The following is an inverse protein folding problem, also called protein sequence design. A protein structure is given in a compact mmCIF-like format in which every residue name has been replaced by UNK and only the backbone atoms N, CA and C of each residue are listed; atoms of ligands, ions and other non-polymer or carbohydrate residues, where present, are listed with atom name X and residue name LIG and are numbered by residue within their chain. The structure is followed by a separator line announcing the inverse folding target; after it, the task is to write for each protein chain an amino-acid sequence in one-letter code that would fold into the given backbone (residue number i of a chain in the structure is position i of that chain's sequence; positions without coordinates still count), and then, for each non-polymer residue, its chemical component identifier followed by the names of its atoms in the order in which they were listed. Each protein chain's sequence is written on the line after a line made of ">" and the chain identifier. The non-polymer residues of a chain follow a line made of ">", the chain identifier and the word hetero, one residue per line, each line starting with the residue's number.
data_IF_112728666845
#
_entry.id   IF_112728666845
#
_cell.length_a   1.000
_cell.length_b   1.000
_cell.length_c   1.000
_cell.angle_alpha   90.00
_cell.angle_beta   90.00
_cell.angle_gamma   90.00
#
_symmetry.space_group_name_H-M   'P 1'
#
loop_
_entity.id
_entity.type
_entity.pdbx_description
1 polymer ?
#
# COMPACT_ATOMS: atom_id res chain seq x y z
N UNK A 1 -33.53 -59.30 -24.35
CA UNK A 1 -34.92 -58.95 -24.39
C UNK A 1 -34.63 -57.36 -24.91
N UNK A 2 -34.29 -56.47 -25.82
CA UNK A 2 -33.77 -55.19 -26.34
C UNK A 2 -33.22 -54.25 -24.93
N UNK A 3 -32.20 -53.66 -24.80
CA UNK A 3 -31.66 -52.52 -24.07
C UNK A 3 -32.42 -51.15 -24.87
N UNK A 4 -32.62 -50.06 -24.14
CA UNK A 4 -32.39 -49.18 -24.43
C UNK A 4 -31.66 -48.29 -23.51
N UNK A 5 -30.37 -47.98 -23.99
CA UNK A 5 -29.06 -46.79 -23.51
C UNK A 5 -29.51 -45.49 -24.13
N UNK A 6 -29.95 -45.10 -23.18
CA UNK A 6 -29.72 -43.22 -24.04
C UNK A 6 -28.56 -42.53 -23.53
N UNK A 7 -27.95 -42.30 -24.31
CA UNK A 7 -26.76 -41.03 -23.65
C UNK A 7 -27.34 -39.79 -23.45
N UNK A 8 -26.82 -39.73 -21.58
CA UNK A 8 -26.83 -38.11 -21.35
C UNK A 8 -24.93 -37.62 -21.24
N UNK A 9 -24.60 -37.15 -22.20
CA UNK A 9 -23.72 -36.12 -22.04
C UNK A 9 -24.06 -34.89 -22.82
N UNK A 10 -23.88 -33.76 -21.89
CA UNK A 10 -23.73 -32.44 -22.04
C UNK A 10 -24.79 -31.62 -21.60
N UNK A 11 -24.34 -31.15 -20.22
CA UNK A 11 -24.49 -30.26 -19.01
C UNK A 11 -23.81 -30.27 -18.11
N UNK A 12 -22.28 -29.98 -18.50
CA UNK A 12 -20.95 -29.74 -17.28
C UNK A 12 -20.35 -28.51 -18.29
N UNK A 13 -20.78 -27.17 -18.13
CA UNK A 13 -19.98 -25.98 -18.16
C UNK A 13 -20.79 -24.58 -17.97
N UNK A 14 -22.15 -24.67 -17.52
CA UNK A 14 -22.94 -23.88 -17.00
C UNK A 14 -22.64 -23.49 -15.91
N UNK A 15 -22.07 -23.91 -14.98
CA UNK A 15 -22.06 -23.32 -13.50
C UNK A 15 -20.80 -22.75 -13.08
N UNK A 16 -19.98 -22.26 -13.38
CA UNK A 16 -18.87 -21.74 -13.06
C UNK A 16 -18.72 -20.20 -12.73
N UNK A 17 -19.71 -19.55 -13.72
CA UNK A 17 -20.00 -18.62 -14.17
C UNK A 17 -20.65 -17.74 -13.23
N UNK A 18 -21.80 -18.12 -12.54
CA UNK A 18 -22.46 -17.94 -11.50
C UNK A 18 -22.39 -17.84 -10.09
N UNK A 19 -21.22 -18.57 -9.75
CA UNK A 19 -20.90 -18.82 -8.64
C UNK A 19 -19.75 -17.28 -8.19
N UNK A 20 -19.40 -16.76 -9.10
CA UNK A 20 -18.29 -15.57 -8.60
C UNK A 20 -18.96 -14.45 -8.55
N UNK A 21 -20.38 -14.06 -8.52
CA UNK A 21 -21.33 -12.79 -8.45
C UNK A 21 -21.79 -12.89 -6.72
N UNK A 22 -21.99 -14.31 -6.58
CA UNK A 22 -22.65 -14.68 -4.95
C UNK A 22 -21.54 -14.42 -4.22
N UNK A 23 -20.51 -14.49 -4.21
CA UNK A 23 -19.29 -15.02 -2.87
C UNK A 23 -18.56 -12.91 -2.67
N UNK A 24 -18.95 -12.14 -3.12
CA UNK A 24 -19.03 -10.78 -2.68
C UNK A 24 -20.16 -10.18 -2.49
N UNK A 25 -20.81 -10.62 -1.90
CA UNK A 25 -21.90 -9.87 -0.82
C UNK A 25 -21.92 -10.68 0.54
N UNK A 26 -20.95 -11.59 1.21
CA UNK A 26 -20.79 -11.61 2.38
C UNK A 26 -19.56 -11.21 3.34
N UNK A 27 -19.30 -9.68 2.63
CA UNK A 27 -18.41 -8.47 3.28
C UNK A 27 -19.15 -7.92 3.57
N UNK A 28 -20.65 -7.60 3.76
CA UNK A 28 -21.26 -6.08 3.68
C UNK A 28 -21.19 -6.58 5.23
N UNK A 29 -20.53 -5.27 6.36
CA UNK A 29 -20.09 -4.95 7.28
C UNK A 29 -21.81 -4.97 7.77
N UNK A 30 -21.90 -5.67 8.93
CA UNK A 30 -23.47 -5.98 9.53
C UNK A 30 -23.75 -4.51 9.65
N UNK A 31 -23.33 -3.28 9.72
CA UNK A 31 -24.19 -1.78 9.73
C UNK A 31 -25.13 -1.31 8.77
N UNK A 32 -25.81 -2.27 7.93
CA UNK A 32 -26.65 -1.78 7.33
C UNK A 32 -27.44 -0.96 7.85
N UNK A 33 -27.19 0.24 8.68
CA UNK A 33 -28.25 1.72 9.32
C UNK A 33 -27.81 2.93 9.01
N UNK A 34 -25.90 2.81 8.86
CA UNK A 34 -25.04 4.01 8.76
C UNK A 34 -25.38 3.99 7.10
N UNK A 35 -26.51 5.32 6.30
CA UNK A 35 -26.40 5.85 5.60
C UNK A 35 -25.13 6.53 4.91
N UNK A 36 -24.70 5.71 4.23
CA UNK A 36 -22.94 6.72 3.67
C UNK A 36 -23.34 8.36 2.92
N UNK A 37 -22.42 9.14 4.46
CA UNK A 37 -22.73 10.48 4.42
C UNK A 37 -22.07 10.73 3.05
N UNK A 38 -23.09 11.20 1.92
CA UNK A 38 -22.78 12.17 0.85
C UNK A 38 -22.58 13.72 0.79
N UNK A 39 -21.34 14.40 0.55
CA UNK A 39 -21.06 15.99 0.77
C UNK A 39 -20.93 15.80 -0.70
N UNK A 40 -22.26 17.10 -0.72
CA UNK A 40 -22.34 17.58 -2.44
C UNK A 40 -21.28 18.52 -2.71
N UNK A 41 -21.33 19.24 -1.49
CA UNK A 41 -20.69 20.83 -1.48
C UNK A 41 -19.43 20.87 -0.94
N UNK A 42 -18.10 21.42 -1.72
CA UNK A 42 -16.82 21.87 -1.61
C UNK A 42 -16.70 22.52 -0.62
N UNK A 43 -16.58 22.59 1.22
CA UNK A 43 -15.95 24.13 1.25
C UNK A 43 -14.57 23.71 1.06
N UNK A 44 -14.28 25.24 0.69
CA UNK A 44 -13.05 25.09 0.55
C UNK A 44 -12.38 26.06 1.39
N UNK A 45 -11.86 25.13 2.36
CA UNK A 45 -11.12 26.24 3.73
C UNK A 45 -10.05 25.58 3.40
N UNK A 46 -8.77 26.58 3.11
CA UNK A 46 -7.28 25.98 3.37
C UNK A 46 -7.18 26.73 4.35
N UNK A 47 -6.26 26.10 5.25
CA UNK A 47 -5.65 26.27 6.50
C UNK A 47 -3.92 26.39 6.62
N UNK A 48 -3.88 27.28 7.28
CA UNK A 48 -1.99 27.87 7.67
C UNK A 48 -1.26 28.01 6.24
N UNK A 49 -2.10 28.49 5.29
CA UNK A 49 -1.29 28.64 4.00
C UNK A 49 -1.26 30.28 3.80
N UNK A 50 -0.26 30.81 3.50
CA UNK A 50 0.20 31.74 3.01
C UNK A 50 -0.48 32.33 1.37
N UNK A 51 -1.06 33.25 0.93
CA UNK A 51 -1.95 33.41 -0.53
C UNK A 51 -0.91 33.77 -1.76
N UNK A 52 0.35 33.95 -0.69
CA UNK A 52 1.28 34.98 -1.99
C UNK A 52 2.62 33.46 -2.14
N UNK A 53 2.00 32.19 -1.72
CA UNK A 53 2.96 31.26 -1.79
C UNK A 53 2.62 30.15 -2.82
N UNK A 54 0.87 29.82 -2.62
CA UNK A 54 0.51 29.37 -3.51
C UNK A 54 -0.73 29.97 -4.66
N UNK A 55 -0.55 29.78 -5.81
CA UNK A 55 -1.86 29.59 -6.40
C UNK A 55 -3.12 28.82 -6.01
N UNK A 56 -3.94 29.06 -5.16
CA UNK A 56 -4.98 28.88 -4.70
C UNK A 56 -6.43 28.92 -5.76
N UNK A 57 -6.22 29.31 -6.57
CA UNK A 57 -7.42 29.22 -7.80
C UNK A 57 -6.91 27.77 -8.78
N UNK A 58 -5.77 28.08 -9.36
CA UNK A 58 -5.19 26.70 -9.92
C UNK A 58 -5.19 25.54 -8.48
N UNK A 59 -5.29 25.60 -7.85
CA UNK A 59 -5.35 24.37 -7.01
C UNK A 59 -6.70 24.01 -6.54
N UNK A 60 -7.85 25.03 -6.39
CA UNK A 60 -9.08 24.20 -6.13
C UNK A 60 -9.34 23.46 -7.69
N UNK A 61 -8.70 24.37 -9.24
CA UNK A 61 -9.50 23.52 -10.08
C UNK A 61 -9.15 22.24 -10.54
N UNK A 62 -7.66 22.03 -10.06
CA UNK A 62 -7.46 20.63 -10.49
C UNK A 62 -8.08 19.95 -9.45
N UNK A 63 -7.97 20.12 -8.00
CA UNK A 63 -8.53 19.37 -6.36
C UNK A 63 -10.33 19.15 -7.38
N UNK A 64 -10.92 19.77 -7.78
CA UNK A 64 -12.42 20.08 -8.19
C UNK A 64 -12.37 18.68 -9.36
N UNK A 65 -11.60 18.54 -10.83
CA UNK A 65 -11.64 17.87 -11.36
C UNK A 65 -11.30 15.96 -10.60
N UNK A 66 -10.64 16.00 -9.44
CA UNK A 66 -10.45 14.86 -8.72
C UNK A 66 -11.89 14.57 -7.69
N UNK A 67 -12.20 15.66 -6.73
CA UNK A 67 -13.96 15.72 -6.75
C UNK A 67 -14.89 14.97 -7.10
N UNK A 68 -15.34 15.82 -7.95
CA UNK A 68 -15.94 15.86 -8.81
C UNK A 68 -16.09 13.76 -9.69
N UNK A 69 -15.17 13.38 -9.43
CA UNK A 69 -14.88 12.08 -9.57
C UNK A 69 -15.95 11.26 -9.39
N UNK A 70 -16.50 10.57 -9.68
CA UNK A 70 -17.54 9.76 -8.93
C UNK A 70 -16.62 8.61 -8.36
N UNK A 71 -15.73 8.45 -8.22
CA UNK A 71 -14.63 7.32 -7.05
C UNK A 71 -14.26 8.07 -6.07
N UNK A 72 -13.58 9.35 -5.80
CA UNK A 72 -13.08 9.59 -4.39
C UNK A 72 -14.41 9.26 -3.75
N UNK A 73 -13.59 9.21 -2.62
CA UNK A 73 -13.61 8.74 -1.50
C UNK A 73 -13.88 10.17 -0.43
N UNK A 74 -11.92 10.37 -0.14
CA UNK A 74 -12.34 11.34 0.75
C UNK A 74 -10.02 12.08 0.25
N UNK A 75 -10.08 13.31 0.00
CA UNK A 75 -8.63 13.32 0.06
C UNK A 75 -8.19 14.44 1.32
N UNK A 76 -6.77 14.10 1.37
CA UNK A 76 -6.34 15.84 1.98
C UNK A 76 -5.11 15.70 2.10
N UNK A 77 -4.18 17.12 2.31
CA UNK A 77 -2.96 17.31 1.68
C UNK A 77 -2.00 18.36 3.01
N UNK A 78 -1.43 17.42 3.60
CA UNK A 78 -0.14 18.17 4.43
C UNK A 78 0.78 19.27 3.23
N UNK A 79 0.87 20.57 3.80
CA UNK A 79 2.01 21.09 3.57
C UNK A 79 2.80 21.88 4.30
N UNK A 80 4.51 21.79 4.46
CA UNK A 80 5.01 21.91 5.34
C UNK A 80 4.75 21.60 7.07
N UNK A 81 4.69 20.43 7.11
CA UNK A 81 4.18 19.32 8.59
C UNK A 81 2.90 20.16 8.90
N UNK A 82 2.48 20.50 8.25
CA UNK A 82 0.82 20.89 8.23
C UNK A 82 -0.37 20.61 7.71
N UNK A 83 -1.37 19.71 8.25
CA UNK A 83 -2.82 19.89 7.54
C UNK A 83 -3.11 21.47 6.83
N UNK A 84 -3.12 21.28 5.26
CA UNK A 84 -3.84 22.55 5.24
C UNK A 84 -5.24 22.21 4.44
N UNK A 85 -5.93 21.14 4.02
CA UNK A 85 -6.74 21.03 3.13
C UNK A 85 -7.36 19.52 3.52
N UNK A 86 -8.43 19.24 3.47
CA UNK A 86 -9.23 18.14 3.65
C UNK A 86 -10.38 17.74 2.79
N UNK A 87 -10.86 16.68 2.72
CA UNK A 87 -12.47 16.85 1.61
C UNK A 87 -12.77 15.48 1.76
N UNK A 88 -13.87 15.47 2.32
CA UNK A 88 -15.03 13.79 2.42
C UNK A 88 -16.05 14.35 1.80
N UNK A 89 -15.67 13.42 0.31
CA UNK A 89 -16.98 13.21 0.08
C UNK A 89 -18.17 11.67 0.19
N UNK A 90 -17.30 11.09 0.94
CA UNK A 90 -17.69 9.51 1.31
C UNK A 90 -17.38 9.40 2.73
N UNK A 91 -18.47 9.62 3.69
CA UNK A 91 -17.34 9.19 5.20
C UNK A 91 -17.47 10.96 6.35
N UNK A 92 -16.60 10.74 7.04
CA UNK A 92 -15.83 11.68 7.51
C UNK A 92 -14.32 11.45 8.53
N UNK A 93 -14.26 12.20 9.26
CA UNK A 93 -12.76 12.00 9.71
C UNK A 93 -12.71 11.00 10.67
N UNK A 94 -13.57 10.58 11.00
CA UNK A 94 -13.42 8.92 11.69
C UNK A 94 -13.33 7.74 10.79
N UNK A 95 -14.01 8.49 9.61
CA UNK A 95 -14.39 7.17 8.89
C UNK A 95 -12.76 6.19 8.37
N UNK A 96 -12.68 5.12 8.93
CA UNK A 96 -11.68 4.06 8.48
C UNK A 96 -12.03 3.87 6.89
N UNK A 97 -11.15 3.98 6.07
CA UNK A 97 -11.10 3.26 4.69
C UNK A 97 -10.03 2.28 4.41
N UNK A 98 -10.34 1.20 3.75
CA UNK A 98 -9.47 -0.05 3.68
C UNK A 98 -8.48 0.83 2.39
N UNK A 99 -6.91 1.00 3.04
CA UNK A 99 -5.90 1.29 2.51
C UNK A 99 -5.30 0.11 1.50
N UNK A 100 -5.55 -0.94 0.98
CA UNK A 100 -5.09 -2.27 0.51
C UNK A 100 -3.37 -2.23 0.49
N UNK A 101 -2.63 -1.89 -0.61
CA UNK A 101 -1.66 -2.75 -0.73
C UNK A 101 -0.32 -1.22 -0.31
N UNK A 102 -1.52 -0.36 0.42
CA UNK A 102 -0.48 0.79 1.46
C UNK A 102 0.14 0.05 2.48
N UNK A 103 -0.56 -0.97 3.05
CA UNK A 103 -0.35 -1.87 4.21
C UNK A 103 1.32 -2.19 4.12
N UNK A 104 1.62 -2.47 2.94
CA UNK A 104 3.00 -2.98 2.26
C UNK A 104 3.95 -1.93 2.63
N UNK A 105 3.94 -0.56 2.49
CA UNK A 105 4.96 0.21 3.14
C UNK A 105 4.85 0.98 4.43
N UNK A 106 3.59 0.39 5.50
CA UNK A 106 3.68 0.52 6.70
C UNK A 106 4.61 -1.15 7.61
N UNK A 107 4.40 -2.19 6.68
CA UNK A 107 5.25 -3.67 7.02
C UNK A 107 6.83 -2.80 6.44
N UNK A 108 6.97 -2.32 5.77
CA UNK A 108 8.36 -2.04 5.25
C UNK A 108 8.68 -0.96 6.57
N UNK A 109 7.73 -0.04 7.16
CA UNK A 109 8.45 0.73 8.21
C UNK A 109 8.57 -0.07 9.32
N UNK A 110 7.58 -1.36 9.67
CA UNK A 110 8.13 -2.13 10.46
C UNK A 110 9.54 -2.68 10.61
N UNK A 111 9.80 -2.93 9.58
CA UNK A 111 10.90 -3.58 9.06
C UNK A 111 12.10 -2.71 9.60
N UNK A 112 12.46 -1.54 9.29
CA UNK A 112 12.98 -0.32 9.25
C UNK A 112 13.30 -0.16 11.04
N UNK A 113 12.44 -0.69 11.48
CA UNK A 113 12.40 -0.97 13.27
C UNK A 113 13.24 -1.69 14.13
N UNK A 114 13.18 -2.52 13.01
CA UNK A 114 13.58 -4.03 13.55
C UNK A 114 15.38 -3.96 13.08
N UNK A 115 15.78 -3.33 11.99
CA UNK A 115 17.07 -2.62 11.85
C UNK A 115 17.54 -1.79 12.59
N UNK A 116 16.36 -0.78 13.11
CA UNK A 116 17.31 0.18 14.21
C UNK A 116 16.87 -0.64 15.53
N UNK A 117 16.60 -1.56 15.87
CA UNK A 117 16.63 -2.36 17.09
C UNK A 117 17.56 -3.66 17.05
N UNK A 118 18.29 -3.00 15.98
CA UNK A 118 18.91 -4.45 15.71
C UNK A 118 18.62 -6.21 15.66
N UNK A 119 17.64 -6.07 16.08
CA UNK A 119 17.03 -7.91 15.85
C UNK A 119 17.06 -8.14 14.51
N UNK A 120 17.33 -7.64 13.70
CA UNK A 120 17.66 -8.64 11.81
C UNK A 120 19.47 -7.83 11.55
N UNK A 121 20.23 -8.71 11.30
CA UNK A 121 21.69 -8.30 11.04
C UNK A 121 21.56 -7.54 9.82
N UNK A 122 20.81 -7.92 8.93
CA UNK A 122 21.05 -7.30 7.23
C UNK A 122 19.91 -7.78 6.66
N UNK A 123 19.71 -6.89 5.48
CA UNK A 123 18.35 -7.68 4.46
C UNK A 123 18.86 -8.74 3.52
N UNK A 124 19.80 -8.93 3.54
CA UNK A 124 20.38 -10.78 2.97
C UNK A 124 20.11 -11.96 3.67
N UNK A 125 19.87 -11.85 4.81
CA UNK A 125 18.91 -12.75 5.63
C UNK A 125 18.02 -13.79 4.66
N UNK A 126 18.04 -15.19 4.46
CA UNK A 126 17.17 -15.68 3.70
C UNK A 126 15.78 -16.09 4.91
N UNK A 127 14.70 -16.31 4.00
CA UNK A 127 13.77 -16.80 4.56
C UNK A 127 14.06 -18.16 5.42
N UNK A 128 15.12 -19.29 4.92
CA UNK A 128 15.55 -20.38 5.42
C UNK A 128 15.76 -20.17 7.15
N UNK A 129 16.38 -18.73 7.70
CA UNK A 129 16.78 -18.37 8.44
C UNK A 129 15.40 -18.60 9.67
N UNK A 130 14.35 -17.99 9.32
CA UNK A 130 13.40 -18.01 9.93
C UNK A 130 11.91 -18.97 9.81
N UNK A 131 11.89 -19.31 8.33
CA UNK A 131 11.06 -20.35 8.01
C UNK A 131 11.28 -22.15 7.83
N UNK A 132 12.39 -22.30 8.71
CA UNK A 132 12.75 -23.87 8.28
C UNK A 132 12.13 -24.91 8.80
N UNK A 133 11.19 -24.79 9.22
CA UNK A 133 10.06 -25.37 10.39
C UNK A 133 8.87 -25.60 8.73
N UNK A 134 9.16 -25.07 8.09
CA UNK A 134 7.86 -25.53 7.12
C UNK A 134 8.75 -26.68 5.85
N UNK A 135 8.04 -27.45 5.97
CA UNK A 135 8.39 -28.73 4.86
C UNK A 135 7.32 -27.94 3.63
N UNK A 136 8.23 -27.46 2.40
CA UNK A 136 8.01 -26.94 1.01
C UNK A 136 8.50 -27.44 -0.19
N UNK A 137 8.48 -27.27 -1.17
CA UNK A 137 8.62 -27.72 -2.61
C UNK A 137 9.61 -26.88 -3.02
N UNK A 138 10.44 -27.12 -3.66
CA UNK A 138 11.88 -26.37 -4.08
C UNK A 138 12.67 -26.00 -3.11
N UNK A 139 13.21 -26.50 -1.96
CA UNK A 139 13.86 -25.96 -0.74
C UNK A 139 15.02 -25.16 -1.47
N UNK A 140 15.73 -25.99 -2.20
CA UNK A 140 16.89 -25.48 -2.65
C UNK A 140 17.17 -24.12 -3.16
N UNK A 141 16.04 -23.68 -4.28
CA UNK A 141 16.00 -22.32 -4.37
C UNK A 141 15.03 -21.51 -3.73
N UNK A 142 14.30 -21.73 -2.76
CA UNK A 142 13.31 -20.80 -1.80
C UNK A 142 14.28 -20.68 -0.93
N UNK A 143 15.46 -21.62 -0.28
CA UNK A 143 15.79 -20.85 1.25
C UNK A 143 17.13 -20.02 0.16
N UNK A 144 17.08 -19.54 -0.88
CA UNK A 144 17.68 -18.62 -1.00
C UNK A 144 17.17 -17.23 -0.84
N UNK A 145 15.99 -16.99 -0.76
CA UNK A 145 14.94 -16.07 -0.64
C UNK A 145 15.33 -15.02 0.40
N UNK A 146 16.00 -14.28 0.10
CA UNK A 146 16.06 -13.18 1.37
C UNK A 146 14.91 -11.97 1.62
N UNK A 147 14.96 -11.49 2.41
CA UNK A 147 14.33 -10.18 3.22
C UNK A 147 14.40 -9.24 2.07
N UNK A 148 16.11 -8.86 1.74
CA UNK A 148 15.92 -7.82 0.25
C UNK A 148 15.04 -8.35 -0.81
N UNK A 149 14.80 -9.34 -1.08
CA UNK A 149 14.39 -9.68 -2.58
C UNK A 149 12.95 -9.55 -2.44
N UNK A 150 12.27 -10.05 -0.82
CA UNK A 150 10.91 -9.77 -0.48
C UNK A 150 10.01 -8.25 -0.50
N UNK A 151 11.17 -7.62 0.36
CA UNK A 151 10.98 -5.96 0.21
C UNK A 151 10.83 -5.54 -0.66
N UNK A 152 11.48 -5.77 -2.02
CA UNK A 152 12.02 -5.06 -3.35
C UNK A 152 11.21 -5.86 -4.08
N UNK A 153 10.57 -6.97 -4.23
CA UNK A 153 9.34 -7.81 -5.16
C UNK A 153 10.51 -8.53 -5.69
N UNK A 154 11.57 -8.73 -5.57
CA UNK A 154 12.12 -9.58 -6.23
C UNK A 154 12.13 -11.53 -5.90
N UNK A 155 11.80 -11.57 -5.03
CA UNK A 155 11.72 -12.73 -4.83
C UNK A 155 11.41 -13.87 -5.54
N UNK A 156 10.33 -13.79 -6.86
CA UNK A 156 9.72 -14.67 -7.86
C UNK A 156 8.65 -15.41 -7.30
N UNK A 157 8.31 -14.79 -5.83
CA UNK A 157 7.10 -15.48 -5.28
C UNK A 157 5.65 -15.23 -6.21
N UNK A 158 5.21 -15.91 -7.05
CA UNK A 158 3.64 -15.76 -8.12
C UNK A 158 2.51 -14.75 -6.92
N UNK A 159 2.05 -13.76 -7.80
CA UNK A 159 1.33 -13.38 -6.46
C UNK A 159 -0.24 -14.30 -6.14
N UNK A 160 -0.27 -15.07 -5.64
CA UNK A 160 -1.55 -16.13 -5.46
C UNK A 160 -2.03 -15.49 -4.14
N UNK A 161 -3.54 -14.38 -3.96
CA UNK A 161 -4.08 -14.13 -3.40
C UNK A 161 -4.60 -15.38 -2.55
N UNK A 162 -4.74 -16.61 -2.93
CA UNK A 162 -5.98 -17.72 -2.44
C UNK A 162 -5.08 -18.15 -1.03
N UNK A 163 -3.99 -18.22 -1.14
CA UNK A 163 -3.41 -17.90 0.32
C UNK A 163 -4.38 -17.79 1.84
N UNK A 164 -5.00 -16.54 0.90
CA UNK A 164 -5.68 -16.01 2.59
C UNK A 164 -7.09 -17.22 2.91
N UNK A 165 -7.70 -18.31 2.13
CA UNK A 165 -8.57 -19.00 1.88
C UNK A 165 -7.99 -20.53 2.37
N UNK A 166 -6.45 -20.72 2.74
CA UNK A 166 -5.51 -21.88 2.94
C UNK A 166 -5.57 -21.74 5.33
N UNK A 167 -5.58 -23.23 4.99
CA UNK A 167 -6.02 -23.29 6.82
C UNK A 167 -4.49 -23.06 7.31
N UNK A 168 -3.56 -23.16 6.28
CA UNK A 168 -2.25 -23.00 6.06
C UNK A 168 -1.38 -21.89 5.53
N UNK A 169 -1.75 -20.64 5.70
CA UNK A 169 -1.39 -19.65 4.29
C UNK A 169 -0.05 -19.04 4.27
N UNK A 170 1.06 -19.68 5.08
CA UNK A 170 2.37 -19.24 4.30
C UNK A 170 3.10 -20.64 3.96
N UNK A 171 2.28 -22.05 4.29
CA UNK A 171 2.70 -23.09 3.67
C UNK A 171 2.27 -22.62 2.33
N UNK A 172 0.72 -22.33 1.64
CA UNK A 172 0.55 -22.57 1.02
C UNK A 172 0.97 -21.62 0.04
N UNK A 173 1.96 -20.19 0.42
CA UNK A 173 2.46 -19.67 -0.23
C UNK A 173 3.94 -20.22 -0.69
N UNK A 174 4.72 -20.88 0.18
CA UNK A 174 5.87 -21.39 0.13
C UNK A 174 5.66 -22.59 -0.56
N UNK A 175 4.86 -23.45 -1.12
CA UNK A 175 4.70 -24.33 -1.93
C UNK A 175 4.30 -24.20 -3.10
N UNK A 176 4.16 -23.00 -3.82
CA UNK A 176 3.92 -22.51 -4.91
C UNK A 176 4.74 -22.49 -5.61
N UNK A 177 5.00 -22.71 -7.09
CA UNK A 177 5.98 -22.31 -7.64
C UNK A 177 6.75 -21.16 -8.02
N UNK A 178 8.09 -20.90 -7.86
CA UNK A 178 8.99 -19.21 -8.35
C UNK A 178 8.76 -19.28 -9.69
N UNK A 179 8.00 -18.18 -10.23
CA UNK A 179 8.01 -16.96 -11.54
C UNK A 179 9.15 -17.54 -12.01
N UNK A 180 10.52 -17.06 -11.12
CA UNK A 180 12.18 -16.57 -11.66
C UNK A 180 12.94 -16.57 -10.24
N UNK A 181 13.79 -17.27 -10.26
CA UNK A 181 14.93 -17.13 -9.10
C UNK A 181 14.56 -15.84 -8.52
N UNK A 182 15.03 -15.69 -7.23
CA UNK A 182 15.22 -14.92 -6.83
C UNK A 182 15.99 -13.85 -7.19
N UNK A 183 16.26 -12.92 -7.07
CA UNK A 183 16.65 -11.24 -7.59
C UNK A 183 16.96 -11.34 -8.47
N UNK A 184 16.20 -12.23 -9.57
CA UNK A 184 16.57 -11.95 -11.21
C UNK A 184 15.29 -10.64 -11.93
N UNK A 185 14.48 -10.40 -11.30
CA UNK A 185 13.59 -9.71 -11.64
C UNK A 185 12.94 -9.43 -10.74
N UNK A 186 11.98 -8.11 -11.33
CA UNK A 186 11.06 -7.49 -10.15
C UNK A 186 9.59 -8.29 -10.58
N UNK A 187 8.81 -8.35 -9.85
CA UNK A 187 7.61 -9.07 -9.69
C UNK A 187 6.68 -8.91 -8.95
N UNK A 188 6.00 -8.05 -8.54
CA UNK A 188 4.96 -7.41 -7.60
C UNK A 188 3.87 -8.67 -6.79
N UNK A 189 4.41 -9.17 -5.57
CA UNK A 189 3.84 -10.05 -4.96
C UNK A 189 2.84 -9.84 -3.24
N UNK A 190 2.04 -9.79 -3.70
CA UNK A 190 1.59 -9.45 -1.82
C UNK A 190 1.69 -11.28 -1.77
N UNK A 191 1.47 -11.62 -1.60
CA UNK A 191 1.80 -13.17 -1.39
C UNK A 191 2.78 -13.27 -0.49
N UNK A 192 4.41 -12.74 -1.30
CA UNK A 192 5.54 -12.40 -1.08
C UNK A 192 5.96 -11.55 0.20
N UNK A 193 5.08 -10.05 0.16
CA UNK A 193 4.65 -10.04 1.29
C UNK A 193 4.19 -10.53 2.79
N UNK A 194 3.43 -11.04 2.45
CA UNK A 194 2.86 -12.02 3.18
C UNK A 194 3.84 -13.04 4.37
N UNK A 195 4.38 -13.73 3.21
CA UNK A 195 5.51 -13.88 4.30
C UNK A 195 6.73 -13.28 5.22
N UNK A 196 6.79 -12.01 4.41
CA UNK A 196 7.44 -10.73 5.44
C UNK A 196 6.83 -10.73 6.78
N UNK A 197 5.44 -10.92 6.79
CA UNK A 197 4.69 -11.05 7.89
C UNK A 197 5.08 -11.84 8.93
N UNK A 198 5.13 -13.25 8.02
CA UNK A 198 5.69 -14.57 8.71
C UNK A 198 7.06 -14.21 9.50
N UNK A 199 8.07 -14.17 8.95
CA UNK A 199 9.25 -13.81 8.98
C UNK A 199 9.24 -12.47 9.90
N UNK A 200 8.58 -11.57 10.18
CA UNK A 200 8.66 -10.51 11.34
C UNK A 200 7.99 -10.90 12.55
N UNK A 201 7.05 -12.02 12.52
CA UNK A 201 6.55 -12.50 13.84
C UNK A 201 7.87 -13.53 14.23
N UNK A 202 8.64 -14.29 13.31
CA UNK A 202 9.19 -15.03 13.87
C UNK A 202 10.86 -14.35 14.45
N UNK A 203 11.42 -13.53 13.92
CA UNK A 203 12.16 -12.53 14.30
C UNK A 203 11.71 -11.81 15.83
N UNK A 204 10.45 -10.76 15.82
CA UNK A 204 9.97 -10.62 16.69
C UNK A 204 9.52 -11.18 18.21
N UNK A 205 8.65 -12.21 17.47
CA UNK A 205 7.67 -13.05 18.40
C UNK A 205 6.27 -12.52 18.62
N UNK A 206 6.20 -11.55 17.80
CA UNK A 206 5.08 -10.83 17.92
C UNK A 206 4.42 -10.58 16.99
N UNK A 207 3.00 -10.17 16.72
CA UNK A 207 2.30 -10.16 15.37
C UNK A 207 2.64 -8.52 14.86
N UNK A 208 2.57 -8.71 13.84
CA UNK A 208 3.34 -7.37 13.01
C UNK A 208 2.51 -5.91 12.89
N UNK A 209 0.87 -6.34 13.69
CA UNK A 209 -0.10 -4.95 13.84
C UNK A 209 0.32 -4.72 15.45
N UNK A 210 0.68 -5.73 16.08
CA UNK A 210 0.59 -5.31 17.79
C UNK A 210 2.22 -4.53 18.04
N UNK A 211 3.08 -4.72 16.61
CA UNK A 211 4.67 -4.05 16.95
C UNK A 211 4.32 -2.81 16.08
N UNK A 212 3.76 -2.73 15.02
CA UNK A 212 3.44 -1.26 14.67
C UNK A 212 2.54 -0.57 15.68
N UNK A 213 1.74 -1.14 16.27
CA UNK A 213 0.53 -0.62 17.44
C UNK A 213 1.88 0.27 18.38
N UNK A 214 2.51 -0.55 18.81
CA UNK A 214 3.58 0.26 19.82
C UNK A 214 4.05 1.21 19.63
N UNK A 215 4.68 0.66 18.42
CA UNK A 215 6.21 1.52 17.92
C UNK A 215 6.27 2.48 16.59
N UNK A 216 5.05 2.69 15.95
CA UNK A 216 4.80 3.82 14.81
C UNK A 216 3.19 4.26 15.37
N UNK A 217 2.40 3.31 15.48
CA UNK A 217 0.84 3.58 15.45
C UNK A 217 0.70 4.74 16.93
N UNK A 218 0.74 4.15 18.22
CA UNK A 218 0.79 4.87 19.21
C UNK A 218 1.75 6.37 19.36
N UNK A 219 2.71 6.34 19.03
CA UNK A 219 3.69 7.61 19.00
C UNK A 219 2.78 8.70 17.92
N UNK A 220 2.42 8.36 16.73
CA UNK A 220 1.43 8.83 15.70
C UNK A 220 0.59 9.59 16.37
N UNK A 221 -0.14 8.51 16.95
CA UNK A 221 -1.63 8.96 17.77
C UNK A 221 -2.30 8.41 16.61
N UNK A 222 -2.22 6.94 16.06
CA UNK A 222 -2.72 6.52 14.97
C UNK A 222 -3.69 5.55 15.86
N UNK A 223 -5.06 5.78 16.29
CA UNK A 223 -5.86 4.52 17.10
C UNK A 223 -6.86 3.65 16.74
N UNK A 224 -7.56 4.51 15.80
CA UNK A 224 -8.61 4.48 15.10
C UNK A 224 -8.09 3.79 13.56
N UNK A 225 -7.77 2.39 13.61
CA UNK A 225 -7.37 1.60 12.57
C UNK A 225 -8.41 -0.06 13.07
N UNK A 226 -8.05 -0.75 11.80
CA UNK A 226 -7.78 -2.12 11.96
C UNK A 226 -7.33 -3.11 10.75
N UNK A 227 -6.56 -4.31 11.14
CA UNK A 227 -5.77 -4.71 10.17
C UNK A 227 -6.17 -6.31 10.33
N UNK A 228 -6.68 -6.59 9.21
CA UNK A 228 -6.88 -8.40 9.11
C UNK A 228 -5.79 -8.79 9.21
N UNK A 229 -6.53 -10.18 9.50
CA UNK A 229 -5.45 -11.28 9.85
C UNK A 229 -5.60 -12.49 8.71
N UNK A 230 -4.93 -13.42 8.38
CA UNK A 230 -5.18 -14.72 8.06
C UNK A 230 -5.82 -15.92 9.29
N UNK A 231 -5.65 -16.76 8.35
CA UNK A 231 -6.97 -18.29 9.23
C UNK A 231 -5.90 -18.56 10.53
N UNK A 232 -4.49 -18.05 10.20
CA UNK A 232 -3.53 -18.37 11.88
C UNK A 232 -3.53 -16.85 13.03
N UNK A 233 -4.48 -16.11 12.71
CA UNK A 233 -4.10 -14.91 13.90
C UNK A 233 -2.54 -13.72 12.99
N UNK A 234 -2.20 -14.20 11.72
CA UNK A 234 -0.71 -13.39 11.45
C UNK A 234 -1.38 -12.30 10.22
N UNK A 235 -1.36 -10.95 10.81
CA UNK A 235 -1.67 -9.72 10.32
C UNK A 235 -1.04 -10.14 8.83
N UNK A 236 -2.25 -9.58 7.60
CA UNK A 236 -1.64 -9.65 6.45
C UNK A 236 -0.63 -8.81 5.94
N UNK A 237 0.16 -9.16 5.38
CA UNK A 237 1.35 -8.40 4.87
C UNK A 237 1.11 -7.80 3.57
N UNK A 238 0.26 -8.26 2.93
CA UNK A 238 -0.15 -7.89 1.60
C UNK A 238 -1.11 -6.85 1.13
N UNK A 239 -2.24 -6.37 1.75
CA UNK A 239 -3.01 -5.82 2.46
C UNK A 239 -3.89 -6.16 3.99
N UNK A 240 -5.17 -5.21 3.90
CA UNK A 240 -6.09 -5.26 5.34
C UNK A 240 -5.84 -4.38 6.49
N UNK A 241 -4.94 -3.78 5.86
CA UNK A 241 -5.05 -2.31 6.71
C UNK A 241 -6.10 -1.59 6.34
N UNK A 242 -6.97 -0.45 7.58
CA UNK A 242 -8.17 0.52 7.46
C UNK A 242 -7.11 1.46 8.33
N UNK A 243 -7.40 2.79 7.75
CA UNK A 243 -7.10 4.13 8.20
C UNK A 243 -8.02 5.16 8.30
N UNK A 244 -7.85 6.15 9.17
CA UNK A 244 -8.50 7.43 8.06
C UNK A 244 -7.74 7.76 7.94
N UNK A 245 -8.77 9.27 6.85
CA UNK A 245 -7.73 9.96 6.02
C UNK A 245 -6.51 10.59 7.13
N UNK A 246 -6.78 11.03 7.98
CA UNK A 246 -5.62 11.67 8.49
C UNK A 246 -4.77 10.86 9.01
N UNK A 247 -5.20 9.43 9.42
CA UNK A 247 -3.94 8.92 9.68
C UNK A 247 -3.20 8.40 8.89
N UNK A 248 -3.37 8.45 7.51
CA UNK A 248 -2.79 7.96 6.02
C UNK A 248 -1.61 9.65 6.00
N UNK A 249 -1.95 10.82 6.45
CA UNK A 249 -1.45 11.51 6.86
C UNK A 249 0.02 12.06 7.55
N UNK A 250 -0.68 10.97 8.41
CA UNK A 250 0.68 11.04 9.64
C UNK A 250 1.73 9.95 9.13
N UNK A 251 1.21 9.05 8.64
CA UNK A 251 2.27 8.28 8.23
C UNK A 251 2.90 8.40 7.01
N UNK A 252 2.26 9.62 6.39
CA UNK A 252 3.28 9.99 5.20
C UNK A 252 3.98 11.02 5.53
N UNK A 253 3.81 11.74 6.55
CA UNK A 253 4.50 13.08 7.71
C UNK A 253 6.12 12.79 8.05
N UNK A 254 5.96 11.48 8.63
CA UNK A 254 6.30 10.51 9.72
C UNK A 254 7.60 10.13 8.15
N UNK A 255 7.62 9.59 6.97
CA UNK A 255 8.52 9.63 6.28
C UNK A 255 8.77 10.78 5.30
N UNK A 256 8.23 11.63 5.17
CA UNK A 256 8.50 13.28 4.45
C UNK A 256 9.38 14.11 5.67
N UNK A 257 9.68 13.51 7.10
CA UNK A 257 10.50 14.18 8.38
C UNK A 257 11.37 12.80 8.35
N UNK A 258 12.29 12.30 7.42
CA UNK A 258 12.84 11.32 7.61
C UNK A 258 13.00 10.56 8.96
N UNK A 259 12.00 9.94 9.38
CA UNK A 259 11.32 8.85 10.58
C UNK A 259 11.20 9.66 11.41
N UNK A 260 11.40 11.01 11.60
CA UNK A 260 11.00 11.92 13.26
C UNK A 260 9.27 11.55 12.95
N UNK A 261 9.35 12.08 14.32
CA UNK A 261 7.75 12.49 14.91
C UNK A 261 7.71 13.55 16.17
N UNK A 262 7.49 14.92 15.74
CA UNK A 262 7.90 15.45 17.53
C UNK A 262 9.31 15.50 17.10
N UNK A 263 10.10 15.49 18.61
CA UNK A 263 11.23 15.13 18.67
C UNK A 263 12.32 13.74 18.49
N UNK A 264 11.18 12.84 18.22
CA UNK A 264 11.39 11.34 18.25
C UNK A 264 11.71 10.80 17.41
N UNK A 265 12.79 9.84 16.71
CA UNK A 265 13.16 8.97 15.70
C UNK A 265 12.60 8.14 15.60
N UNK A 266 11.11 8.06 15.60
CA UNK A 266 10.66 6.45 15.15
C UNK A 266 10.99 5.21 14.32
N UNK A 267 12.03 6.14 13.29
CA UNK A 267 12.33 5.01 12.17
C UNK A 267 13.70 5.81 11.43
N UNK A 268 14.83 5.07 11.72
CA UNK A 268 16.07 5.93 11.31
C UNK A 268 15.65 6.13 9.85
N UNK A 269 17.02 7.67 9.69
CA UNK A 269 16.93 8.19 8.48
C UNK A 269 17.39 7.34 7.44
N UNK A 270 18.00 6.81 7.67
CA UNK A 270 18.89 5.90 7.17
C UNK A 270 17.53 4.60 6.46
N UNK A 271 17.06 4.03 6.94
CA UNK A 271 15.88 3.56 6.40
C UNK A 271 15.20 4.12 5.86
N UNK A 272 14.62 4.29 5.98
CA UNK A 272 13.94 6.15 5.25
C UNK A 272 14.51 6.16 3.82
N UNK A 273 15.42 6.32 4.05
CA UNK A 273 15.87 6.83 2.59
C UNK A 273 16.42 5.91 1.91
N UNK A 274 17.06 4.44 2.08
CA UNK A 274 16.71 3.38 1.94
C UNK A 274 15.76 2.30 1.30
N UNK A 275 14.62 2.77 2.12
CA UNK A 275 13.58 2.05 1.38
C UNK A 275 12.89 3.02 0.26
N UNK A 276 12.99 4.16 0.20
CA UNK A 276 12.28 5.04 -0.54
C UNK A 276 13.25 5.26 -1.84
N UNK A 277 14.54 5.05 -1.61
CA UNK A 277 15.19 4.89 -2.80
C UNK A 277 15.08 3.84 -4.11
N UNK A 278 15.03 3.83 -5.49
CA UNK A 278 14.84 3.75 -6.88
C UNK A 278 15.62 2.33 -6.61
N UNK A 279 15.45 1.00 -6.38
CA UNK A 279 16.13 -0.31 -5.89
C UNK A 279 16.28 -1.20 -7.79
N UNK A 280 15.11 -0.74 -8.18
CA UNK A 280 14.94 -1.55 -9.71
C UNK A 280 13.86 -0.23 -10.52
N UNK A 281 14.22 0.16 -11.43
CA UNK A 281 13.45 0.95 -12.69
C UNK A 281 12.62 -0.40 -13.32
N UNK A 282 11.38 0.18 -14.07
CA UNK A 282 11.04 -0.19 -15.00
C UNK A 282 10.14 0.16 -15.58
N UNK A 283 9.83 0.20 -17.07
CA UNK A 283 8.93 0.63 -18.05
C UNK A 283 7.77 1.01 -17.90
N UNK A 284 7.06 2.09 -17.99
CA UNK A 284 6.06 2.14 -17.88
C UNK A 284 5.22 1.32 -19.13
N UNK A 285 4.08 0.81 -19.08
CA UNK A 285 3.50 -0.13 -19.79
C UNK A 285 3.94 -1.47 -20.06
N UNK A 286 4.54 -1.63 -19.14
CA UNK A 286 4.94 -3.26 -19.20
C UNK A 286 3.67 -3.90 -18.06
N UNK A 287 2.55 -4.09 -17.99
CA UNK A 287 1.45 -4.64 -16.95
C UNK A 287 0.57 -3.74 -16.35
N UNK A 288 0.13 -4.59 -15.14
CA UNK A 288 -0.53 -3.31 -14.14
C UNK A 288 -0.11 -2.07 -13.54
N UNK A 289 1.33 -1.81 -14.17
CA UNK A 289 1.91 -0.07 -13.60
C UNK A 289 1.51 1.14 -14.75
N UNK A 290 0.45 0.65 -15.54
CA UNK A 290 0.84 1.78 -16.97
C UNK A 290 -0.01 3.00 -16.45
N UNK A 291 -0.67 3.19 -15.26
CA UNK A 291 -1.23 4.14 -14.68
C UNK A 291 -0.45 5.09 -14.18
N UNK A 292 1.17 4.61 -13.78
CA UNK A 292 1.88 5.78 -13.21
C UNK A 292 2.75 6.30 -14.42
N UNK A 293 2.76 7.69 -14.54
CA UNK A 293 3.01 8.76 -15.06
C UNK A 293 4.33 8.53 -15.89
N UNK A 294 5.09 8.39 -14.65
CA UNK A 294 6.85 8.58 -15.10
C UNK A 294 6.86 7.22 -15.80
N UNK A 295 7.25 7.40 -17.09
CA UNK A 295 8.26 5.86 -18.09
C UNK A 295 9.72 5.11 -17.07
N UNK A 296 10.08 5.92 -16.19
CA UNK A 296 11.21 5.40 -15.24
C UNK A 296 10.52 5.15 -13.90
N UNK A 297 9.43 5.04 -13.57
CA UNK A 297 8.95 4.32 -12.62
C UNK A 297 10.07 3.49 -12.02
N UNK A 298 10.34 3.62 -10.41
CA UNK A 298 10.87 2.03 -10.06
C UNK A 298 10.08 1.80 -8.58
N UNK A 299 10.47 0.88 -7.91
CA UNK A 299 10.61 0.22 -6.89
C UNK A 299 11.74 0.24 -5.62
N UNK A 300 11.10 0.39 -4.17
CA UNK A 300 12.46 0.99 -3.14
C UNK A 300 11.61 -0.58 -2.43
N UNK A 301 12.17 -0.48 -1.62
CA UNK A 301 11.18 -1.40 -0.37
C UNK A 301 10.00 -1.02 0.25
N UNK A 302 9.37 -1.70 -0.68
CA UNK A 302 7.59 -1.39 -0.84
C UNK A 302 7.25 -0.07 -0.73
N UNK A 303 7.62 0.77 -1.64
CA UNK A 303 7.71 1.79 -2.07
C UNK A 303 7.67 1.93 -3.72
N UNK A 304 6.75 2.59 -4.05
CA UNK A 304 6.69 2.93 -5.48
C UNK A 304 7.45 4.44 -5.28
N UNK A 305 8.38 4.68 -6.54
CA UNK A 305 9.45 5.85 -6.62
C UNK A 305 8.65 6.14 -8.00
N UNK A 306 8.23 7.87 -8.27
CA UNK A 306 7.67 8.61 -9.48
C UNK A 306 8.87 9.66 -9.24
N UNK A 307 9.24 10.27 -10.61
CA UNK A 307 10.08 11.83 -10.82
C UNK A 307 9.09 12.41 -11.29
N UNK A 308 8.46 13.75 -10.47
CA UNK A 308 8.18 14.63 -10.56
C UNK A 308 8.95 16.34 -10.88
N UNK A 309 9.81 16.48 -12.16
CA UNK A 309 10.43 17.47 -12.37
C UNK A 309 11.70 16.69 -12.52
N UNK A 310 12.30 17.61 -11.58
CA UNK A 310 13.93 16.80 -10.97
C UNK A 310 14.05 16.08 -9.90
N UNK A 311 12.93 15.47 -9.40
CA UNK A 311 12.33 15.23 -7.99
C UNK A 311 12.20 13.81 -7.98
N UNK A 312 12.63 12.67 -6.92
CA UNK A 312 12.20 11.76 -6.50
C UNK A 312 10.98 12.30 -5.81
N UNK A 313 9.46 11.56 -6.00
CA UNK A 313 8.78 11.07 -5.22
C UNK A 313 8.24 10.10 -4.51
N UNK A 314 8.19 9.65 -3.71
CA UNK A 314 7.70 7.84 -3.13
C UNK A 314 6.21 7.94 -3.05
N UNK A 315 5.61 7.00 -3.40
CA UNK A 315 4.32 6.68 -2.70
C UNK A 315 4.01 5.01 -2.23
N UNK A 316 2.79 5.41 -1.33
CA UNK A 316 2.10 4.12 -1.06
C UNK A 316 0.58 4.07 -1.94
N UNK A 317 0.92 2.75 -2.46
CA UNK A 317 -0.03 2.62 -3.36
C UNK A 317 -1.28 2.06 -3.25
N UNK A 318 -2.63 1.74 -3.13
CA UNK A 318 -3.61 0.80 -3.10
C UNK A 318 -4.93 0.92 -4.19
N UNK A 319 -4.86 -0.71 -4.59
CA UNK A 319 -5.72 -0.74 -5.22
C UNK A 319 -7.11 0.22 -5.10
N UNK A 320 -7.85 0.51 -6.60
CA UNK A 320 -8.82 1.54 -6.69
C UNK A 320 -8.50 2.87 -6.15
N UNK A 321 -7.27 3.09 -6.23
CA UNK A 321 -6.94 4.48 -6.32
C UNK A 321 -6.58 4.95 -4.44
N UNK A 322 -6.23 4.33 -3.54
CA UNK A 322 -5.78 4.63 -2.36
C UNK A 322 -3.75 5.26 -2.65
N UNK A 323 -3.82 6.21 -2.10
CA UNK A 323 -2.36 7.19 -2.15
C UNK A 323 -2.22 7.70 -0.99
N UNK A 324 -0.55 7.45 -0.48
CA UNK A 324 0.09 8.31 0.24
C UNK A 324 1.12 8.98 -0.64
N UNK A 325 1.58 9.66 -0.94
CA UNK A 325 2.15 10.54 -1.37
C UNK A 325 2.88 11.92 -0.82
N UNK A 326 4.00 11.51 -1.02
CA UNK A 326 5.29 12.40 -0.16
C UNK A 326 6.63 12.74 -1.10
N UNK A 327 6.48 13.92 -1.07
CA UNK A 327 7.44 14.68 -1.81
C UNK A 327 8.31 15.39 -1.04
N UNK A 328 9.47 14.85 0.08
CA UNK A 328 10.07 15.93 0.71
C UNK A 328 11.07 17.02 0.24
N UNK A 329 11.26 17.23 -0.76
CA UNK A 329 11.90 18.55 -1.41
C UNK A 329 10.92 19.89 -1.28
N UNK A 330 9.18 19.38 -1.39
CA UNK A 330 8.27 20.43 -1.11
C UNK A 330 7.65 20.19 0.16
N UNK A 331 8.28 19.41 0.91
CA UNK A 331 7.42 19.03 2.36
C UNK A 331 6.19 18.88 2.19
N UNK A 332 5.39 18.26 1.04
CA UNK A 332 4.63 18.12 0.77
C UNK A 332 4.03 16.52 1.70
N UNK A 333 3.12 16.07 1.25
CA UNK A 333 2.11 14.98 2.08
C UNK A 333 0.59 14.87 0.94
N UNK A 334 0.36 13.87 0.24
CA UNK A 334 -1.18 13.52 -0.02
C UNK A 334 -1.61 12.91 0.50
N UNK A 335 -2.38 12.36 0.69
CA UNK A 335 -3.65 11.32 1.04
C UNK A 335 -5.25 10.96 0.41
N UNK A 336 -5.06 10.12 -0.33
CA UNK A 336 -6.06 9.85 -0.87
C UNK A 336 -7.13 9.05 -0.49
N UNK A 337 -8.37 8.71 -0.67
CA UNK A 337 -9.33 7.24 -0.53
C UNK A 337 -10.27 7.08 -1.87
N UNK A 338 -10.60 6.20 -2.54
CA UNK A 338 -11.06 6.04 -3.49
C UNK A 338 -12.13 4.75 -3.42
N UNK A 339 -13.69 4.94 -4.30
CA UNK A 339 -13.98 3.23 -4.41
C UNK A 339 -13.32 2.37 -5.28
N UNK A 340 -13.68 1.40 -4.81
CA UNK A 340 -12.91 -0.04 -5.35
C UNK A 340 -12.96 0.38 -6.90
N UNK A 341 -11.88 0.00 -7.33
CA UNK A 341 -12.16 0.19 -9.12
C UNK A 341 -10.52 -0.64 -9.75
N UNK A 342 -10.90 -1.58 -10.60
CA UNK A 342 -10.06 -2.06 -11.55
C UNK A 342 -9.72 -1.03 -12.70
N UNK A 343 -10.93 0.12 -12.71
CA UNK A 343 -10.64 1.01 -14.12
C UNK A 343 -9.39 1.20 -14.22
N UNK A 344 -8.17 0.75 -15.11
CA UNK A 344 -7.43 1.58 -15.75
C UNK A 344 -7.55 2.93 -15.58
N UNK A 345 -8.09 3.52 -16.68
CA UNK A 345 -8.67 4.65 -16.54
C UNK A 345 -8.98 5.78 -15.75
N UNK A 346 -9.19 5.40 -14.83
CA UNK A 346 -9.71 6.17 -13.46
C UNK A 346 -8.08 6.09 -13.05
N UNK A 347 -7.42 5.25 -12.40
CA UNK A 347 -6.34 5.17 -11.83
C UNK A 347 -5.25 6.21 -12.17
N UNK A 348 -5.22 5.77 -13.94
CA UNK A 348 -4.31 6.88 -14.61
C UNK A 348 -4.84 8.40 -14.37
N UNK A 349 -6.30 8.30 -14.53
CA UNK A 349 -6.70 9.83 -14.15
C UNK A 349 -6.32 10.75 -12.56
N UNK A 350 -6.40 9.51 -11.84
CA UNK A 350 -5.43 10.17 -10.47
C UNK A 350 -4.30 10.34 -10.60
N UNK A 351 -3.14 9.26 -10.93
CA UNK A 351 -2.01 9.25 -11.33
C UNK A 351 -2.20 10.59 -11.86
N UNK A 352 -2.41 11.15 -13.01
CA UNK A 352 -1.92 12.29 -13.70
C UNK A 352 -2.21 13.52 -12.91
N UNK A 353 -3.40 13.68 -12.80
CA UNK A 353 -3.61 14.97 -11.64
C UNK A 353 -2.80 14.78 -10.77
N UNK A 354 -2.21 14.21 -9.66
CA UNK A 354 -1.47 14.21 -8.48
C UNK A 354 -0.16 14.21 -9.00
N UNK A 355 0.22 13.71 -9.55
CA UNK A 355 2.03 14.14 -10.34
C UNK A 355 2.27 14.92 -11.46
N UNK A 356 1.27 15.49 -12.07
CA UNK A 356 1.36 16.48 -13.03
C UNK A 356 0.46 17.62 -12.69
N UNK A 357 -0.38 17.69 -12.02
CA UNK A 357 -1.43 18.86 -11.94
C UNK A 357 -1.40 19.61 -10.60
N UNK A 358 -0.88 18.66 -9.28
CA UNK A 358 -1.31 18.77 -8.37
C UNK A 358 0.39 19.17 -7.37
N UNK A 359 1.02 18.13 -7.17
CA UNK A 359 2.37 17.94 -6.89
C UNK A 359 3.42 19.31 -7.46
N UNK A 360 3.32 19.89 -8.89
CA UNK A 360 4.13 20.99 -9.61
C UNK A 360 3.26 22.27 -8.84
N UNK A 361 2.43 22.72 -8.25
CA UNK A 361 1.70 23.76 -7.91
C UNK A 361 2.16 24.45 -6.61
N UNK A 362 3.12 23.20 -5.53
CA UNK A 362 3.52 23.55 -4.42
C UNK A 362 5.19 23.56 -4.87
N UNK A 363 5.69 24.92 -4.41
CA UNK A 363 7.09 25.41 -4.37
C UNK A 363 8.29 24.28 -3.57
N UNK A 364 9.10 24.39 -4.26
CA UNK A 364 10.08 23.21 -2.87
C UNK A 364 10.59 24.05 -1.87
N UNK A 365 10.20 23.60 -0.10
CA UNK A 365 10.87 23.97 0.45
C UNK A 365 11.85 25.27 0.60
N UNK A 366 12.25 26.28 1.03
CA UNK A 366 13.37 26.70 1.27
C UNK A 366 14.31 25.75 2.19
N UNK A 367 15.93 25.85 1.59
CA UNK A 367 16.73 25.07 2.31
C UNK A 367 17.23 25.09 3.96
N UNK A 368 16.59 24.07 4.69
CA UNK A 368 16.80 24.24 6.06
C UNK A 368 18.38 25.04 6.26
N UNK A 369 17.95 26.48 6.65
CA UNK A 369 19.07 27.11 7.31
C UNK A 369 19.20 25.85 8.54
N UNK A 370 20.58 25.27 8.46
CA UNK A 370 20.96 24.27 9.68
C UNK A 370 22.40 25.32 10.18
#
# INVERSE_FOLDING_TARGET
>A
MFKIFVKINAIKNISAILIFSLLLLSCEDNDSSIKEIVNSDVEWQFTNIDDSVLDLELLKSNLSELIDSNYLRAIAISYNDQLIFDHYKIGDADKRYPVYSVTKSVLSAAFGKLFDQELIENENMTIDAFLNMYDYNDPEIKSTISVKHLLSMQSGIQDDVNYIRSDTPIKYILDQNLLYAPGRFWNYSSAGTHILSAVFQKITNENPESFVKKHIFDPLEITNYFWEVDANGLSNGGWGLYLTLHDMIKFGMLFSNDGKWNSDQLISQSWVNRSTSKMRAFRSGSGSWEYLPDNEAGYGYLWWINTVGDNEVFSALGYGGQYIVVDKTRKLVLAITSKESSSISYRRKISSIVFNDLIPIFPAAPPSNN
#
